data_IF_645920370377
#
_entry.id   IF_645920370377
#
_cell.length_a   1.000
_cell.length_b   1.000
_cell.length_c   1.000
_cell.angle_alpha   90.00
_cell.angle_beta   90.00
_cell.angle_gamma   90.00
#
_symmetry.space_group_name_H-M   'P 1'
#
loop_
_entity.id
_entity.type
_entity.pdbx_description
1 polymer ?
#
# COMPACT_ATOMS: atom_id res chain seq x y z
N UNK A 1 6.70 -13.74 -15.40
CA UNK A 1 5.51 -13.12 -14.83
C UNK A 1 4.61 -12.85 -15.99
N UNK A 2 3.24 -12.96 -16.58
CA UNK A 2 2.85 -13.10 -17.53
C UNK A 2 1.81 -11.25 -17.25
N UNK A 3 2.62 -10.37 -17.20
CA UNK A 3 2.06 -9.24 -17.67
C UNK A 3 0.58 -8.92 -18.27
N UNK A 4 -0.67 -8.63 -17.97
CA UNK A 4 -1.64 -8.35 -18.65
C UNK A 4 -2.39 -6.90 -18.42
N UNK A 5 -3.19 -6.50 -18.83
CA UNK A 5 -3.83 -4.97 -18.80
C UNK A 5 -4.57 -5.35 -17.50
N UNK A 6 -5.37 -6.33 -17.28
CA UNK A 6 -6.07 -6.93 -16.08
C UNK A 6 -5.47 -6.88 -14.90
N UNK A 7 -4.36 -6.90 -14.97
CA UNK A 7 -3.20 -7.05 -13.89
C UNK A 7 -2.71 -5.60 -13.58
N UNK A 8 -2.64 -5.11 -14.44
CA UNK A 8 -2.09 -3.61 -14.01
C UNK A 8 -3.40 -3.03 -13.55
N UNK A 9 -4.54 -3.09 -14.11
CA UNK A 9 -5.53 -2.29 -12.99
C UNK A 9 -5.86 -2.79 -12.10
N UNK A 10 -6.00 -4.40 -11.69
CA UNK A 10 -5.83 -4.89 -10.11
C UNK A 10 -4.95 -4.19 -8.96
N UNK A 11 -3.81 -4.02 -10.28
CA UNK A 11 -2.98 -3.44 -9.03
C UNK A 11 -2.78 -1.98 -8.96
N UNK A 12 -3.24 -1.09 -9.50
CA UNK A 12 -3.47 0.27 -9.37
C UNK A 12 -4.59 0.58 -8.50
N UNK A 13 -5.71 -0.39 -9.10
CA UNK A 13 -6.82 -0.70 -7.87
C UNK A 13 -6.69 -0.73 -6.55
N UNK A 14 -5.80 -1.28 -6.51
CA UNK A 14 -5.62 -2.08 -4.68
C UNK A 14 -4.50 -1.33 -3.88
N UNK A 15 -3.46 -0.27 -4.98
CA UNK A 15 -2.95 0.83 -4.56
C UNK A 15 -3.44 1.87 -4.29
N UNK A 16 -4.60 2.08 -4.87
CA UNK A 16 -5.55 3.64 -4.45
C UNK A 16 -6.21 2.78 -3.26
N UNK A 17 -6.74 1.95 -2.92
CA UNK A 17 -7.35 1.80 -2.00
C UNK A 17 -6.96 1.71 -0.89
N UNK A 18 -4.79 0.61 -0.98
CA UNK A 18 -4.25 0.93 0.22
C UNK A 18 -4.31 2.64 0.34
N UNK A 19 -4.10 3.30 -0.41
CA UNK A 19 -3.68 5.31 0.17
C UNK A 19 -4.90 5.77 0.71
N UNK A 20 -6.30 5.16 0.33
CA UNK A 20 -7.68 5.39 0.83
C UNK A 20 -7.46 4.90 2.20
N UNK A 21 -7.35 3.61 2.39
CA UNK A 21 -7.34 3.25 3.60
C UNK A 21 -6.03 3.66 4.85
N UNK A 22 -5.07 4.33 4.24
CA UNK A 22 -4.21 4.67 4.96
C UNK A 22 -4.49 6.10 5.27
N UNK A 23 -5.45 6.87 4.42
CA UNK A 23 -6.12 8.41 5.24
C UNK A 23 -6.84 8.48 6.05
N UNK A 24 -7.36 6.91 6.72
CA UNK A 24 -8.47 7.12 7.64
C UNK A 24 -7.77 6.70 8.93
N UNK A 25 -7.16 7.86 9.56
CA UNK A 25 -6.08 8.20 10.50
C UNK A 25 -6.88 7.91 11.65
N UNK A 26 -6.62 6.45 12.44
CA UNK A 26 -7.55 6.54 13.73
C UNK A 26 -6.04 6.87 14.70
N UNK A 27 -6.30 8.08 15.49
CA UNK A 27 -5.48 8.18 16.18
C UNK A 27 -4.67 7.01 17.59
N UNK A 28 -3.44 7.29 17.79
CA UNK A 28 -3.20 6.18 19.33
C UNK A 28 -2.60 7.04 20.53
N UNK A 29 -2.91 6.83 21.30
CA UNK A 29 -2.19 7.52 22.14
C UNK A 29 -1.01 7.67 22.65
N UNK A 30 0.07 7.29 21.66
CA UNK A 30 1.58 7.35 21.07
C UNK A 30 1.68 8.29 20.53
N UNK A 31 0.79 8.93 19.78
CA UNK A 31 1.15 9.82 18.38
C UNK A 31 1.19 9.22 17.03
N UNK A 32 0.94 7.89 17.12
CA UNK A 32 1.17 6.95 15.79
C UNK A 32 -0.49 7.36 15.39
N UNK A 33 -0.78 6.42 14.19
CA UNK A 33 -2.25 5.88 13.72
C UNK A 33 -2.16 4.69 13.14
N UNK A 34 -3.34 4.09 13.21
CA UNK A 34 -3.86 2.87 12.58
C UNK A 34 -3.50 3.15 10.92
N UNK A 35 -2.30 2.52 10.64
CA UNK A 35 -2.35 2.05 8.98
C UNK A 35 -3.40 1.28 8.34
N UNK A 36 -4.75 1.58 8.36
CA UNK A 36 -5.89 0.87 8.07
C UNK A 36 -5.39 0.07 6.58
N UNK A 37 -4.74 0.70 5.63
CA UNK A 37 -4.15 0.37 4.46
C UNK A 37 -3.17 -0.88 4.57
N UNK A 38 -3.17 -1.55 5.77
CA UNK A 38 -2.56 -2.72 5.71
C UNK A 38 -3.23 -3.85 5.94
N UNK A 39 -4.72 -3.57 5.68
CA UNK A 39 -5.97 -4.55 5.36
C UNK A 39 -6.14 -4.71 3.93
N UNK A 40 -5.92 -3.41 3.41
CA UNK A 40 -6.38 -3.82 1.97
C UNK A 40 -4.87 -4.11 1.71
N UNK A 41 -3.70 -4.38 1.39
CA UNK A 41 -2.24 -4.55 1.47
C UNK A 41 -2.23 -6.55 1.29
N UNK A 42 -2.80 -6.86 2.82
CA UNK A 42 -2.83 -8.16 3.04
C UNK A 42 -4.52 -8.63 1.71
N UNK A 43 -5.08 -8.23 1.66
CA UNK A 43 -5.84 -8.59 0.69
C UNK A 43 -5.63 -8.72 -0.81
N UNK A 44 -4.69 -7.74 -1.06
CA UNK A 44 -4.10 -7.56 -2.80
C UNK A 44 -2.91 -8.52 -2.67
N UNK A 45 -2.33 -8.87 -1.42
CA UNK A 45 -1.33 -10.54 -1.27
C UNK A 45 -2.20 -11.50 -1.69
N UNK A 46 -3.73 -11.96 -1.05
CA UNK A 46 -4.54 -13.14 -1.16
C UNK A 46 -5.05 -12.84 -2.42
N UNK A 47 -5.28 -12.01 -3.10
CA UNK A 47 -6.11 -12.08 -4.35
C UNK A 47 -5.06 -11.82 -5.38
N UNK A 48 -3.90 -11.22 -5.48
CA UNK A 48 -3.04 -11.22 -6.55
C UNK A 48 -1.75 -12.08 -7.07
N UNK A 49 -1.72 -12.49 -5.59
CA UNK A 49 -0.50 -13.08 -5.26
C UNK A 49 0.68 -12.34 -4.95
N UNK A 50 1.60 -13.04 -3.66
CA UNK A 50 2.64 -12.19 -3.24
C UNK A 50 3.36 -10.80 -4.03
N UNK A 51 3.93 -11.27 -5.31
CA UNK A 51 4.82 -10.47 -5.88
C UNK A 51 3.52 -8.76 -6.39
N UNK A 52 2.37 -9.65 -6.74
CA UNK A 52 1.82 -7.99 -7.27
C UNK A 52 0.79 -7.32 -6.01
N UNK A 53 0.62 -8.37 -5.20
CA UNK A 53 -0.14 -7.57 -4.21
C UNK A 53 0.97 -6.95 -3.34
N UNK A 54 2.20 -7.34 -3.05
CA UNK A 54 3.21 -6.23 -2.33
C UNK A 54 3.58 -5.33 -3.03
N UNK A 55 3.34 -5.57 -4.13
CA UNK A 55 3.61 -3.73 -5.26
C UNK A 55 2.50 -3.44 -5.09
N UNK A 56 1.20 -3.54 -4.65
CA UNK A 56 -0.06 -2.88 -5.02
C UNK A 56 -0.02 -1.74 -3.33
N UNK A 57 0.38 -2.97 -2.46
CA UNK A 57 0.45 -2.11 -1.60
C UNK A 57 1.37 -1.18 -0.60
N UNK A 58 2.47 -1.62 -1.31
CA UNK A 58 3.68 -0.71 -0.98
C UNK A 58 4.16 0.43 -1.84
N UNK A 59 3.10 0.68 -2.59
CA UNK A 59 3.09 1.17 -3.39
C UNK A 59 2.44 2.30 -2.85
N UNK A 60 1.28 1.72 -2.19
CA UNK A 60 0.01 2.90 -1.94
C UNK A 60 0.42 3.57 -0.54
N UNK A 61 1.28 2.81 0.04
CA UNK A 61 1.89 3.30 1.04
C UNK A 61 3.28 4.54 0.83
N UNK A 62 3.77 4.45 -0.45
CA UNK A 62 4.35 5.24 -0.64
C UNK A 62 4.22 6.10 -1.48
N UNK A 63 3.44 6.29 -2.05
CA UNK A 63 2.07 7.43 -2.22
C UNK A 63 1.40 7.88 -1.07
N UNK A 64 0.96 7.40 -0.23
CA UNK A 64 0.49 7.80 0.90
C UNK A 64 1.46 8.70 1.61
N UNK A 65 2.87 8.46 2.11
CA UNK A 65 3.75 9.19 2.33
C UNK A 65 4.23 10.59 1.65
N UNK A 66 4.17 10.17 0.26
CA UNK A 66 4.72 11.55 -0.27
C UNK A 66 3.59 12.63 -0.11
N UNK A 67 2.28 12.27 0.13
CA UNK A 67 1.10 13.30 -0.30
C UNK A 67 0.92 13.70 1.21
N UNK A 68 1.61 13.28 2.44
CA UNK A 68 1.07 13.83 3.76
C UNK A 68 2.34 14.19 4.56
N UNK A 69 3.35 14.32 3.61
CA UNK A 69 4.86 15.19 4.60
C UNK A 69 5.90 13.94 4.86
N UNK A 70 5.43 12.50 4.86
CA UNK A 70 6.67 11.86 4.84
C UNK A 70 7.68 11.17 3.85
N UNK A 71 7.60 11.89 2.85
CA UNK A 71 8.27 11.66 1.57
C UNK A 71 9.62 10.98 1.69
N UNK A 72 9.87 11.27 2.76
CA UNK A 72 11.77 10.30 3.10
C UNK A 72 11.45 8.92 3.87
N UNK A 73 10.35 8.32 3.97
CA UNK A 73 9.79 7.09 4.63
C UNK A 73 9.40 6.70 3.25
N UNK A 74 8.75 7.10 2.48
CA UNK A 74 7.81 6.19 1.03
C UNK A 74 8.82 4.82 0.19
N UNK A 75 10.03 5.52 0.32
CA UNK A 75 11.26 4.24 -0.23
C UNK A 75 11.06 3.06 0.58
N UNK A 76 11.32 3.20 1.72
CA UNK A 76 11.04 2.17 3.21
C UNK A 76 10.01 1.39 2.80
N UNK A 77 9.11 1.71 2.85
CA UNK A 77 7.92 0.75 2.49
C UNK A 77 8.16 0.07 1.17
N UNK A 78 8.06 0.51 0.00
CA UNK A 78 8.67 0.05 -1.39
C UNK A 78 9.97 -1.47 -1.23
N UNK A 79 10.75 -1.11 -0.20
CA UNK A 79 11.47 -2.37 -0.17
C UNK A 79 11.04 -3.51 0.65
N UNK A 80 10.32 -2.53 1.82
CA UNK A 80 9.80 -3.17 3.53
C UNK A 80 8.81 -4.26 2.61
N UNK A 81 7.85 -4.09 1.86
CA UNK A 81 6.96 -4.74 1.25
C UNK A 81 7.07 -6.13 0.22
N UNK A 82 8.07 -5.86 -0.11
CA UNK A 82 8.83 -6.97 -1.15
C UNK A 82 9.47 -7.65 -0.57
N UNK A 83 9.47 -7.69 0.68
CA UNK A 83 10.36 -8.75 1.53
C UNK A 83 9.65 -10.00 2.26
#
# INVERSE_FOLDING_TARGET
MKITTRNVVMVALFTALTVIGTMIKIPLPTGAFVHLGNAVLLLSVLLLGYVKGSLAGGLGFAIFDVLNGYAAEAPYFIIDNMK
#
